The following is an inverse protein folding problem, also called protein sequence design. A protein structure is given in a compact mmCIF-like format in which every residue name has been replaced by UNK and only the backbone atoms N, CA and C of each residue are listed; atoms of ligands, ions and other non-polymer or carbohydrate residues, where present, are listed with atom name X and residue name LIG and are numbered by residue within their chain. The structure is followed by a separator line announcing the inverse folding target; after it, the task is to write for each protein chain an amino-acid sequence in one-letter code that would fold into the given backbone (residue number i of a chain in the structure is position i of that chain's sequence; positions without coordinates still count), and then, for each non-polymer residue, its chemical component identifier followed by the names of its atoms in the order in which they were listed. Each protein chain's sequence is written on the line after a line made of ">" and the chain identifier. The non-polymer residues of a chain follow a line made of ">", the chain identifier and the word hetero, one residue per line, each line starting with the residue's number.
data_IF_869468078109
#
_entry.id   IF_869468078109
#
_cell.length_a   1.000
_cell.length_b   1.000
_cell.length_c   1.000
_cell.angle_alpha   90.00
_cell.angle_beta   90.00
_cell.angle_gamma   90.00
#
_symmetry.space_group_name_H-M   'P 1'
#
loop_
_entity.id
_entity.type
_entity.pdbx_description
1 polymer ?
#
# COMPACT_ATOMS: atom_id res chain seq x y z
N UNK A 1 -7.47 51.68 12.07
CA UNK A 1 -5.76 51.43 12.09
C UNK A 1 -5.33 51.68 13.31
N UNK A 2 -5.05 51.84 14.28
CA UNK A 2 -4.50 52.83 15.22
C UNK A 2 -3.68 51.31 15.89
N UNK A 3 -4.45 50.63 15.80
CA UNK A 3 -3.64 49.19 17.31
C UNK A 3 -2.61 48.48 16.24
N UNK A 4 -2.12 48.23 14.88
CA UNK A 4 -1.78 47.67 14.48
C UNK A 4 0.11 47.81 13.90
N UNK A 5 -0.14 49.42 14.29
CA UNK A 5 1.16 49.93 14.05
C UNK A 5 1.70 49.36 14.83
N UNK A 6 1.61 49.74 16.68
CA UNK A 6 2.93 49.56 16.93
C UNK A 6 3.16 48.26 17.18
N UNK A 7 2.73 47.21 16.68
CA UNK A 7 3.25 45.72 16.35
C UNK A 7 3.92 45.57 15.16
N UNK A 8 3.91 46.25 14.62
CA UNK A 8 4.43 45.80 12.91
C UNK A 8 5.88 46.72 13.19
N UNK A 9 5.88 47.79 14.06
CA UNK A 9 7.45 48.38 14.47
C UNK A 9 8.25 47.45 14.95
N UNK A 10 7.99 46.59 15.76
CA UNK A 10 8.59 45.44 16.77
C UNK A 10 8.99 44.48 16.00
N UNK A 11 8.53 44.39 14.57
CA UNK A 11 9.01 43.28 13.97
C UNK A 11 9.90 43.56 12.44
N UNK A 12 11.34 42.99 12.78
CA UNK A 12 12.30 43.39 12.43
C UNK A 12 12.30 42.90 10.62
N UNK A 13 11.83 43.87 9.94
CA UNK A 13 11.52 43.47 8.44
C UNK A 13 12.52 43.40 7.45
N UNK A 14 13.87 42.81 7.65
CA UNK A 14 14.92 42.13 7.52
C UNK A 14 15.04 40.98 7.33
N UNK A 15 14.68 40.36 8.02
CA UNK A 15 14.56 38.77 8.27
C UNK A 15 13.23 37.72 7.32
N UNK A 16 14.17 36.90 6.78
CA UNK A 16 12.93 35.75 6.50
C UNK A 16 12.38 35.03 7.87
N UNK A 17 10.71 35.83 7.91
CA UNK A 17 10.07 35.24 8.86
C UNK A 17 9.72 34.21 8.76
N UNK A 18 10.15 33.25 10.08
CA UNK A 18 9.36 32.26 9.77
C UNK A 18 7.98 31.88 10.54
N UNK A 19 7.12 32.06 9.37
CA UNK A 19 5.44 31.58 9.43
C UNK A 19 5.73 30.69 10.63
N UNK A 20 5.00 31.48 11.50
CA UNK A 20 4.87 30.40 13.03
C UNK A 20 3.97 29.10 12.65
N UNK A 21 5.29 27.89 12.72
CA UNK A 21 4.54 27.15 12.34
C UNK A 21 3.12 26.70 12.68
N UNK A 22 1.48 26.25 12.00
CA UNK A 22 0.73 26.78 12.78
C UNK A 22 0.79 25.37 13.74
N UNK A 23 0.80 25.77 14.95
CA UNK A 23 0.63 24.95 16.27
C UNK A 23 -0.34 24.24 16.45
N UNK A 24 -0.43 22.58 15.88
CA UNK A 24 -1.18 21.89 15.80
C UNK A 24 -1.45 21.31 17.06
N UNK A 25 -2.50 22.43 17.84
CA UNK A 25 -3.29 21.86 18.84
C UNK A 25 -4.22 21.34 18.72
N UNK A 26 -4.35 19.88 18.57
CA UNK A 26 -5.35 18.96 18.70
C UNK A 26 -5.88 19.51 19.92
N UNK A 27 -7.19 20.32 19.08
CA UNK A 27 -8.50 20.43 20.42
C UNK A 27 -8.21 18.58 20.77
N UNK A 28 -8.55 18.41 21.95
CA UNK A 28 -9.42 17.10 22.33
C UNK A 28 -10.34 17.13 21.53
N UNK A 29 -10.85 15.73 20.87
CA UNK A 29 -12.31 15.86 20.71
C UNK A 29 -12.82 16.08 21.96
N UNK A 30 -14.47 16.93 21.09
CA UNK A 30 -15.43 17.54 22.20
C UNK A 30 -16.69 16.57 21.39
N UNK A 31 -17.07 15.77 22.20
CA UNK A 31 -18.53 15.57 20.88
C UNK A 31 -19.14 16.41 21.19
N UNK A 32 -19.72 16.59 20.05
CA UNK A 32 -20.34 17.51 19.71
C UNK A 32 -21.65 17.33 20.79
N UNK A 33 -21.70 18.55 21.16
CA UNK A 33 -23.07 19.05 22.60
C UNK A 33 -24.92 18.42 21.66
N UNK A 34 -25.08 18.25 22.13
CA UNK A 34 -26.53 17.73 21.78
C UNK A 34 -26.95 19.22 20.71
N UNK A 35 -27.79 18.95 19.70
CA UNK A 35 -28.30 19.81 18.82
C UNK A 35 -29.12 20.98 19.95
N UNK A 36 -28.55 22.34 20.07
CA UNK A 36 -29.67 22.99 20.86
C UNK A 36 -31.04 23.39 19.89
N UNK A 37 -32.20 22.98 20.41
CA UNK A 37 -33.88 22.92 20.24
C UNK A 37 -33.45 24.47 19.57
N UNK A 38 -34.32 24.64 17.99
CA UNK A 38 -34.52 26.00 17.50
C UNK A 38 -35.93 26.43 17.96
N UNK A 39 -36.43 25.84 18.60
CA UNK A 39 -38.10 26.12 19.43
C UNK A 39 -38.23 27.19 20.01
N UNK A 40 -38.78 28.62 19.96
CA UNK A 40 -38.80 29.46 20.36
C UNK A 40 -39.33 29.15 22.07
N UNK A 41 -40.38 28.39 22.31
CA UNK A 41 -40.73 27.60 23.27
C UNK A 41 -39.36 27.41 24.54
N UNK A 42 -38.31 26.49 24.09
CA UNK A 42 -37.29 26.40 24.96
C UNK A 42 -36.73 27.28 25.42
N UNK A 43 -37.08 28.76 25.44
CA UNK A 43 -36.08 29.91 25.74
C UNK A 43 -37.00 30.60 26.18
N UNK A 44 -36.70 30.32 27.80
CA UNK A 44 -37.82 31.49 28.35
C UNK A 44 -36.75 33.14 28.59
N UNK A 45 -35.85 33.13 27.66
CA UNK A 45 -35.35 34.12 27.38
C UNK A 45 -34.48 34.32 25.80
N UNK A 46 -34.39 35.64 25.23
CA UNK A 46 -33.47 35.56 24.30
C UNK A 46 -32.90 34.71 23.87
N UNK A 47 -32.63 33.68 22.81
CA UNK A 47 -31.37 32.79 22.67
C UNK A 47 -29.44 33.14 22.54
N UNK A 48 -30.04 34.37 22.12
CA UNK A 48 -28.58 35.36 22.37
C UNK A 48 -28.16 35.60 24.03
N UNK A 49 -29.04 35.95 25.23
CA UNK A 49 -28.38 35.57 26.45
C UNK A 49 -28.69 34.53 27.49
N UNK A 50 -28.90 33.21 26.53
CA UNK A 50 -28.98 31.79 27.49
C UNK A 50 -27.84 31.28 27.49
N UNK A 51 -27.32 30.91 28.62
CA UNK A 51 -26.00 30.16 28.86
C UNK A 51 -26.17 28.64 27.82
N UNK A 52 -24.58 28.72 27.15
CA UNK A 52 -24.27 27.67 26.03
C UNK A 52 -25.18 28.16 24.67
N UNK A 53 -25.58 29.36 23.95
CA UNK A 53 -26.08 29.43 22.98
C UNK A 53 -25.00 29.29 21.88
N UNK A 54 -25.77 28.80 20.73
CA UNK A 54 -25.10 28.39 19.52
C UNK A 54 -24.03 29.52 19.22
N UNK A 55 -24.78 30.49 19.33
CA UNK A 55 -23.93 31.59 18.39
C UNK A 55 -22.51 32.10 19.12
N UNK A 56 -22.61 32.86 20.80
CA UNK A 56 -21.96 33.22 21.22
C UNK A 56 -20.80 31.94 21.83
N UNK A 57 -20.95 30.56 21.80
CA UNK A 57 -20.53 30.06 22.17
C UNK A 57 -20.44 28.71 21.07
N UNK A 58 -20.15 29.21 19.33
CA UNK A 58 -19.91 28.35 17.97
C UNK A 58 -18.78 27.64 18.34
N UNK A 59 -17.99 27.51 18.80
CA UNK A 59 -16.16 27.05 19.15
C UNK A 59 -17.17 25.30 19.74
N UNK A 60 -17.93 25.22 20.93
CA UNK A 60 -18.15 24.25 21.55
C UNK A 60 -19.53 23.47 20.54
N UNK A 61 -19.95 23.67 19.89
CA UNK A 61 -21.12 23.16 18.61
C UNK A 61 -19.87 23.01 17.18
N UNK A 62 -18.73 23.23 17.35
CA UNK A 62 -18.10 22.86 16.24
C UNK A 62 -17.79 21.07 16.14
N UNK A 63 -18.09 20.58 15.27
CA UNK A 63 -17.93 19.43 14.79
C UNK A 63 -16.83 19.11 14.65
N UNK A 64 -16.00 18.59 15.68
CA UNK A 64 -14.92 17.91 15.83
C UNK A 64 -14.77 16.34 15.00
N UNK A 65 -14.23 15.95 14.02
CA UNK A 65 -13.85 14.79 13.42
C UNK A 65 -13.09 14.29 14.85
N UNK A 66 -13.98 12.79 14.99
CA UNK A 66 -12.97 11.67 15.96
C UNK A 66 -11.65 11.72 15.06
N UNK A 67 -10.78 11.03 15.79
CA UNK A 67 -9.31 11.04 15.34
C UNK A 67 -9.94 9.30 14.80
N UNK A 68 -9.21 9.23 13.31
CA UNK A 68 -9.59 7.87 12.58
C UNK A 68 -9.31 6.49 13.74
N UNK A 69 -10.16 5.53 13.50
CA UNK A 69 -9.97 4.33 14.31
C UNK A 69 -8.49 4.10 13.67
N UNK A 70 -8.14 3.60 14.81
CA UNK A 70 -7.03 2.69 14.22
C UNK A 70 -7.39 0.78 14.61
N UNK A 71 -6.25 -0.12 13.22
CA UNK A 71 -7.03 -1.22 13.48
C UNK A 71 -6.46 -2.17 14.47
N UNK A 72 -5.57 -1.69 15.53
CA UNK A 72 -5.68 -2.01 16.94
C UNK A 72 -4.90 -1.32 17.87
N UNK A 73 -5.34 -1.09 19.10
CA UNK A 73 -4.35 -0.01 19.65
C UNK A 73 -3.43 -1.25 20.35
N UNK A 74 -1.97 -0.82 20.12
CA UNK A 74 -0.97 -1.58 21.11
C UNK A 74 -0.91 -0.53 22.61
N UNK A 75 -0.79 -0.99 23.65
CA UNK A 75 -1.72 -0.13 25.00
C UNK A 75 -0.20 -0.01 25.03
N UNK A 76 1.07 -0.12 24.54
CA UNK A 76 2.74 -0.13 24.55
C UNK A 76 3.36 1.23 24.60
N UNK A 77 2.02 2.51 24.40
CA UNK A 77 2.50 3.55 24.56
C UNK A 77 1.84 5.01 25.58
N UNK A 78 2.63 4.80 26.82
CA UNK A 78 1.88 6.20 27.71
C UNK A 78 1.26 7.52 26.60
N UNK A 79 0.51 7.30 26.04
CA UNK A 79 -0.45 8.12 25.11
C UNK A 79 -0.31 9.44 26.80
N UNK A 80 0.11 10.82 26.64
CA UNK A 80 0.11 11.80 27.39
C UNK A 80 -1.35 11.66 27.90
N UNK A 81 -1.42 11.93 29.06
CA UNK A 81 -2.94 11.75 29.37
C UNK A 81 -3.97 12.66 28.96
N UNK A 82 -3.52 13.87 28.15
CA UNK A 82 -4.02 14.65 27.44
C UNK A 82 -5.16 14.14 26.37
N UNK A 83 -4.33 13.24 25.81
CA UNK A 83 -5.01 12.99 24.08
C UNK A 83 -6.45 11.88 24.78
N UNK A 84 -7.11 12.14 23.77
CA UNK A 84 -8.28 10.96 23.88
C UNK A 84 -8.38 9.75 23.10
N UNK A 85 -8.28 8.37 23.91
CA UNK A 85 -7.97 7.55 23.14
C UNK A 85 -8.46 6.80 22.12
N UNK A 86 -7.92 6.90 21.00
CA UNK A 86 -8.15 6.49 19.84
C UNK A 86 -8.92 5.32 20.09
N UNK A 87 -10.13 5.08 19.18
CA UNK A 87 -11.09 3.52 19.05
C UNK A 87 -10.48 2.80 18.31
N UNK A 88 -10.61 1.68 18.83
CA UNK A 88 -10.12 0.64 17.63
C UNK A 88 -11.15 0.25 16.41
N UNK A 89 -10.86 -0.05 15.40
CA UNK A 89 -11.82 -0.60 14.46
C UNK A 89 -12.66 -1.36 14.68
N UNK A 90 -14.21 -1.52 14.77
CA UNK A 90 -14.42 -2.52 14.27
C UNK A 90 -14.60 -3.71 13.47
N UNK A 91 -14.81 -4.84 13.55
CA UNK A 91 -14.61 -6.05 12.46
C UNK A 91 -14.94 -5.48 11.13
N UNK A 92 -15.95 -5.22 11.04
CA UNK A 92 -16.64 -4.71 9.81
C UNK A 92 -15.43 -3.74 9.00
N UNK A 93 -15.10 -2.36 10.22
CA UNK A 93 -14.36 -0.90 9.51
C UNK A 93 -13.10 -1.80 9.02
N UNK A 94 -12.58 -2.87 10.06
CA UNK A 94 -11.17 -3.83 9.80
C UNK A 94 -11.23 -4.72 8.53
N UNK A 95 -12.31 -4.78 8.04
CA UNK A 95 -12.82 -5.80 6.82
C UNK A 95 -12.65 -4.77 5.68
N UNK A 96 -13.11 -3.65 5.88
CA UNK A 96 -13.35 -2.96 4.84
C UNK A 96 -11.89 -2.40 4.53
N UNK A 97 -11.53 -1.45 5.77
CA UNK A 97 -9.96 -1.12 6.05
C UNK A 97 -8.49 -2.23 5.06
N UNK A 98 -9.37 -3.41 5.50
CA UNK A 98 -8.25 -4.43 4.94
C UNK A 98 -8.29 -4.63 3.32
N UNK A 99 -9.55 -4.57 2.72
CA UNK A 99 -9.77 -4.58 1.63
C UNK A 99 -8.74 -3.73 0.57
N UNK A 100 -8.05 -4.07 -0.29
CA UNK A 100 -7.01 -3.07 -1.09
C UNK A 100 -7.62 -2.86 -2.09
N UNK A 101 -8.77 -3.08 -2.70
CA UNK A 101 -9.67 -2.42 -3.68
C UNK A 101 -10.62 -1.71 -2.72
N UNK A 102 -11.28 -1.30 -2.06
CA UNK A 102 -12.06 -0.58 -1.46
C UNK A 102 -10.57 1.02 -1.13
N UNK A 103 -9.26 0.69 -0.47
CA UNK A 103 -8.70 1.58 0.21
C UNK A 103 -8.05 2.19 -1.50
N UNK A 104 -8.27 1.33 -2.67
CA UNK A 104 -7.59 1.89 -4.10
C UNK A 104 -8.68 2.88 -4.33
N UNK A 105 -10.21 2.54 -4.71
CA UNK A 105 -11.47 4.02 -4.57
C UNK A 105 -11.17 4.42 -3.51
N UNK A 106 -10.93 4.67 -2.57
CA UNK A 106 -11.50 5.27 -1.43
C UNK A 106 -10.01 6.85 -1.54
N UNK A 107 -9.05 6.23 -3.09
CA UNK A 107 -7.99 7.30 -2.52
C UNK A 107 -8.76 8.43 -3.51
N UNK A 108 -8.21 10.10 -3.62
CA UNK A 108 -8.54 11.39 -3.81
C UNK A 108 -8.78 11.05 -5.54
N UNK A 109 -9.61 11.66 -6.00
CA UNK A 109 -10.35 11.44 -7.34
C UNK A 109 -9.13 12.57 -8.19
N UNK A 110 -8.66 12.25 -9.20
CA UNK A 110 -8.02 13.42 -10.24
C UNK A 110 -8.57 12.86 -11.71
N UNK A 111 -8.42 13.93 -12.77
CA UNK A 111 -8.46 14.00 -13.60
C UNK A 111 -7.76 13.23 -14.76
N UNK A 112 -7.73 12.22 -15.50
CA UNK A 112 -6.97 11.90 -16.30
C UNK A 112 -6.43 12.83 -17.57
N UNK A 113 -5.28 12.99 -17.68
CA UNK A 113 -4.95 14.11 -18.81
C UNK A 113 -5.16 13.44 -19.86
N UNK A 114 -5.29 12.11 -20.47
CA UNK A 114 -5.40 11.64 -21.41
C UNK A 114 -6.53 11.25 -22.19
N UNK A 115 -7.62 10.79 -21.06
CA UNK A 115 -9.03 10.50 -21.27
C UNK A 115 -10.28 11.28 -20.66
N UNK A 116 -9.77 12.17 -19.93
CA UNK A 116 -10.13 13.24 -19.42
C UNK A 116 -11.72 13.18 -18.08
N UNK A 117 -11.22 11.90 -18.00
CA UNK A 117 -11.85 11.03 -16.77
C UNK A 117 -11.57 11.26 -15.34
N UNK A 118 -12.42 11.04 -14.65
CA UNK A 118 -11.97 11.25 -13.34
C UNK A 118 -11.94 10.16 -12.85
N UNK A 119 -10.82 9.73 -12.24
CA UNK A 119 -10.42 8.54 -11.84
C UNK A 119 -9.57 8.66 -10.26
N UNK A 120 -9.79 7.21 -8.81
CA UNK A 120 -9.34 7.31 -7.58
C UNK A 120 -7.40 7.63 -8.43
N UNK A 121 -6.41 8.27 -7.40
CA UNK A 121 -4.97 8.23 -7.49
C UNK A 121 -4.33 6.99 -7.83
N UNK A 122 -4.65 6.02 -7.27
CA UNK A 122 -4.01 4.84 -7.75
C UNK A 122 -3.99 4.01 -8.59
N UNK A 123 -5.50 4.38 -9.16
CA UNK A 123 -5.59 3.97 -10.99
C UNK A 123 -4.43 4.77 -11.95
N UNK A 124 -4.08 6.14 -11.46
CA UNK A 124 -2.92 6.88 -11.86
C UNK A 124 -2.19 7.29 -11.54
N UNK A 125 -0.84 7.21 -12.71
CA UNK A 125 0.42 7.57 -12.22
C UNK A 125 0.62 9.54 -12.69
N UNK A 126 1.35 10.06 -11.45
CA UNK A 126 1.35 11.27 -11.66
C UNK A 126 3.09 11.74 -12.69
N UNK A 127 2.77 12.05 -13.04
CA UNK A 127 4.02 12.64 -14.20
C UNK A 127 4.30 14.52 -14.05
N UNK A 128 5.70 14.81 -13.52
CA UNK A 128 5.97 16.15 -13.32
C UNK A 128 6.53 16.34 -14.44
N UNK A 129 6.59 17.72 -14.87
CA UNK A 129 7.59 18.74 -15.68
C UNK A 129 8.68 18.75 -15.50
N UNK A 130 10.20 18.58 -15.44
CA UNK A 130 11.14 19.04 -14.51
C UNK A 130 12.06 19.50 -15.48
N UNK A 131 12.95 20.71 -15.12
CA UNK A 131 14.07 21.45 -15.72
C UNK A 131 15.66 20.48 -15.51
N UNK A 132 15.77 20.18 -16.40
CA UNK A 132 16.88 19.45 -16.10
C UNK A 132 18.36 20.59 -15.78
N UNK A 133 19.04 20.19 -14.95
CA UNK A 133 20.10 21.49 -14.64
C UNK A 133 20.66 21.84 -15.56
N UNK A 134 21.02 23.12 -15.53
CA UNK A 134 22.07 23.76 -16.18
C UNK A 134 23.51 23.30 -16.54
N UNK A 135 24.03 22.73 -16.01
CA UNK A 135 25.40 22.38 -15.60
C UNK A 135 24.83 20.64 -16.70
N UNK A 136 24.09 20.04 -16.68
CA UNK A 136 23.81 18.82 -17.77
C UNK A 136 23.53 19.58 -18.83
N UNK A 137 22.99 20.92 -19.26
CA UNK A 137 22.53 21.47 -20.86
C UNK A 137 24.10 21.65 -21.53
N UNK A 138 24.97 21.25 -21.13
CA UNK A 138 25.94 22.42 -22.05
C UNK A 138 26.32 21.94 -23.41
N UNK A 139 25.21 21.03 -23.59
CA UNK A 139 25.60 20.41 -25.36
C UNK A 139 24.55 20.68 -25.96
N UNK A 140 23.06 21.40 -25.43
CA UNK A 140 21.86 21.28 -26.11
C UNK A 140 21.51 23.20 -25.89
N UNK A 141 21.33 23.35 -27.18
CA UNK A 141 20.70 24.89 -27.73
C UNK A 141 18.67 24.88 -27.01
N UNK A 142 18.97 24.90 -25.71
CA UNK A 142 17.12 25.12 -25.58
C UNK A 142 16.92 25.02 -23.81
N UNK A 143 15.84 24.90 -23.23
CA UNK A 143 15.63 24.57 -22.13
C UNK A 143 14.89 23.28 -22.47
N UNK A 144 15.99 22.04 -22.18
CA UNK A 144 15.01 21.05 -22.27
C UNK A 144 14.35 20.30 -21.33
N UNK A 145 13.25 20.82 -20.80
CA UNK A 145 12.37 20.21 -20.09
C UNK A 145 11.62 19.01 -20.17
N UNK A 146 11.77 17.83 -19.36
CA UNK A 146 11.81 16.22 -19.31
C UNK A 146 10.62 16.02 -18.57
N UNK A 147 9.65 14.98 -18.72
CA UNK A 147 8.81 14.46 -18.19
C UNK A 147 9.44 13.43 -16.79
N UNK A 148 9.14 13.69 -16.27
CA UNK A 148 9.71 12.80 -14.35
C UNK A 148 8.21 12.24 -14.18
N UNK A 149 8.62 10.42 -13.87
CA UNK A 149 7.29 10.32 -12.78
C UNK A 149 7.48 10.41 -11.45
N UNK A 150 6.63 11.01 -10.84
CA UNK A 150 6.57 11.58 -9.33
C UNK A 150 5.75 11.14 -8.35
N UNK A 151 6.31 10.60 -6.90
CA UNK A 151 5.24 10.18 -6.37
C UNK A 151 5.40 8.64 -6.32
N UNK A 152 5.92 7.99 -7.06
CA UNK A 152 5.53 6.65 -7.07
C UNK A 152 6.48 5.42 -6.02
N UNK A 153 7.52 6.31 -5.47
CA UNK A 153 8.40 5.75 -4.54
C UNK A 153 7.26 5.95 -3.45
N UNK A 154 8.18 5.09 -2.40
CA UNK A 154 7.49 5.85 -0.80
C UNK A 154 7.85 6.84 -0.19
N UNK A 155 6.70 7.51 0.23
CA UNK A 155 7.39 8.77 0.18
C UNK A 155 8.61 8.99 1.91
N UNK A 156 8.64 7.89 2.55
CA UNK A 156 9.70 7.64 3.36
C UNK A 156 11.14 7.84 2.53
N UNK A 157 11.59 7.17 1.40
CA UNK A 157 12.40 7.04 0.59
C UNK A 157 12.93 8.28 0.02
N UNK A 158 12.04 8.71 -0.63
CA UNK A 158 11.68 9.78 -2.03
C UNK A 158 10.54 10.68 -1.60
N UNK A 159 10.39 11.71 -0.96
CA UNK A 159 9.64 12.66 -1.18
C UNK A 159 9.03 13.40 -2.55
N UNK A 160 7.53 13.44 -2.93
CA UNK A 160 7.29 14.05 -4.26
C UNK A 160 8.17 15.45 -4.27
N UNK A 161 8.80 15.68 -5.38
CA UNK A 161 10.03 17.11 -5.61
C UNK A 161 8.65 17.92 -6.90
N UNK A 162 7.92 17.52 -7.38
CA UNK A 162 7.00 18.48 -8.26
C UNK A 162 6.01 19.08 -7.43
N UNK A 163 5.58 20.47 -7.61
CA UNK A 163 3.87 21.12 -7.10
C UNK A 163 3.46 20.84 -8.02
N UNK A 164 3.93 20.85 -9.44
CA UNK A 164 2.59 20.86 -10.73
C UNK A 164 3.11 19.06 -10.89
N UNK A 165 1.49 18.77 -11.52
CA UNK A 165 2.15 17.63 -12.37
C UNK A 165 0.65 17.20 -12.84
N UNK A 166 0.95 16.51 -13.80
CA UNK A 166 -0.46 15.53 -14.06
C UNK A 166 -0.60 14.51 -13.98
N UNK A 167 -1.12 13.72 -14.20
CA UNK A 167 -2.20 12.54 -14.19
C UNK A 167 -2.25 11.49 -15.18
N UNK A 168 -1.43 10.37 -15.10
CA UNK A 168 -2.01 9.67 -16.83
C UNK A 168 -2.31 8.37 -16.21
N UNK A 169 -3.64 7.60 -17.01
CA UNK A 169 -3.48 6.61 -16.73
C UNK A 169 -2.70 5.08 -16.04
N UNK A 170 -2.66 4.42 -14.95
CA UNK A 170 -1.64 3.33 -14.75
C UNK A 170 -1.60 2.08 -15.53
N UNK A 171 -1.28 2.62 -16.40
CA UNK A 171 -1.10 1.50 -17.72
C UNK A 171 -0.17 1.98 -18.66
N UNK A 172 0.69 0.88 -18.76
CA UNK A 172 1.97 1.13 -20.03
C UNK A 172 1.41 1.65 -21.45
N UNK A 173 0.72 1.22 -22.08
CA UNK A 173 -0.09 2.17 -23.48
C UNK A 173 -0.12 3.12 -23.62
N UNK A 174 -1.27 4.09 -22.35
CA UNK A 174 -1.31 5.26 -22.23
C UNK A 174 0.31 6.22 -22.39
N UNK A 175 1.23 5.55 -22.54
CA UNK A 175 2.26 6.21 -22.31
C UNK A 175 2.84 6.31 -24.08
N UNK A 176 2.52 5.57 -24.66
CA UNK A 176 2.00 5.01 -26.24
C UNK A 176 1.35 6.58 -27.02
N UNK A 177 0.29 6.67 -26.28
CA UNK A 177 -0.92 7.43 -27.06
C UNK A 177 -0.31 8.98 -26.33
N UNK A 178 0.85 9.01 -25.44
CA UNK A 178 1.70 10.02 -24.53
C UNK A 178 2.62 10.40 -25.53
N UNK A 179 3.04 9.99 -26.44
CA UNK A 179 4.14 9.64 -27.43
C UNK A 179 3.98 9.78 -28.67
N UNK A 180 2.73 10.15 -28.89
CA UNK A 180 2.06 10.33 -30.21
C UNK A 180 2.53 11.70 -30.30
N UNK A 181 2.66 11.71 -31.67
CA UNK A 181 3.43 13.57 -32.41
C UNK A 181 2.63 14.19 -31.76
N UNK A 182 2.12 15.56 -31.12
CA UNK A 182 0.95 16.57 -31.17
C UNK A 182 0.88 17.19 -29.53
N UNK A 183 0.49 15.77 -29.33
CA UNK A 183 -0.33 15.89 -27.69
C UNK A 183 0.49 16.56 -26.53
N UNK A 184 1.90 16.14 -26.48
CA UNK A 184 3.10 16.92 -25.33
C UNK A 184 2.98 18.31 -25.78
N UNK A 185 2.91 18.31 -27.08
CA UNK A 185 3.64 19.59 -27.82
C UNK A 185 3.42 21.36 -26.46
N UNK A 186 2.12 21.04 -26.33
CA UNK A 186 1.29 21.89 -25.65
C UNK A 186 1.75 22.53 -24.46
N UNK A 187 2.68 21.12 -23.78
CA UNK A 187 3.21 21.20 -22.28
C UNK A 187 4.79 21.78 -21.92
N UNK A 188 5.20 21.72 -23.62
CA UNK A 188 6.69 21.89 -23.83
C UNK A 188 7.87 21.32 -23.16
N UNK A 189 7.64 19.45 -22.65
CA UNK A 189 7.98 18.67 -22.20
C UNK A 189 8.34 17.31 -23.06
N UNK A 190 9.70 16.76 -22.93
CA UNK A 190 9.66 15.71 -23.95
C UNK A 190 9.90 14.46 -22.60
N UNK A 191 9.12 13.14 -23.49
CA UNK A 191 9.14 11.92 -22.48
C UNK A 191 10.83 11.26 -22.70
N UNK A 192 11.48 10.94 -22.09
CA UNK A 192 13.07 10.17 -22.58
C UNK A 192 12.35 8.95 -23.14
N UNK A 193 12.94 8.46 -23.88
CA UNK A 193 13.00 7.17 -24.74
C UNK A 193 12.74 5.93 -23.76
N UNK A 194 13.13 5.39 -22.69
CA UNK A 194 13.36 4.78 -21.36
C UNK A 194 12.48 4.82 -20.86
N UNK A 195 11.17 5.87 -20.93
CA UNK A 195 9.87 6.38 -19.91
C UNK A 195 9.73 5.36 -19.08
N UNK A 196 8.62 4.60 -20.02
CA UNK A 196 7.81 3.23 -19.74
C UNK A 196 9.07 2.13 -18.72
N UNK A 197 9.99 1.80 -19.27
CA UNK A 197 10.53 0.50 -18.01
C UNK A 197 10.86 1.44 -17.30
N UNK A 198 11.58 3.03 -16.94
CA UNK A 198 11.92 3.70 -15.88
C UNK A 198 10.40 3.79 -14.44
N UNK A 199 9.23 3.86 -15.44
CA UNK A 199 7.85 3.80 -14.35
C UNK A 199 7.82 2.72 -13.90
N UNK A 200 7.81 1.73 -14.54
CA UNK A 200 7.58 -0.07 -14.69
C UNK A 200 9.18 -0.78 -13.54
N UNK A 201 9.67 0.68 -13.21
CA UNK A 201 10.91 0.01 -12.55
C UNK A 201 10.77 0.59 -11.20
N UNK A 202 10.30 1.86 -11.20
CA UNK A 202 9.91 2.74 -9.53
C UNK A 202 8.60 2.00 -9.04
N UNK A 203 7.37 1.17 -9.78
CA UNK A 203 6.22 0.83 -9.35
C UNK A 203 7.11 -0.72 -8.50
N UNK A 204 8.09 -1.48 -9.31
CA UNK A 204 8.54 -2.65 -8.86
C UNK A 204 9.50 -2.24 -7.72
N UNK A 205 10.15 -1.03 -7.66
CA UNK A 205 10.92 -0.37 -6.18
C UNK A 205 9.82 -0.25 -4.96
N UNK A 206 8.33 0.17 -5.44
CA UNK A 206 7.79 0.80 -4.47
C UNK A 206 7.37 -0.85 -3.86
N UNK A 207 6.88 -1.66 -4.46
CA UNK A 207 6.52 -3.20 -4.10
C UNK A 207 8.09 -3.39 -2.84
N UNK A 208 9.15 -3.45 -3.42
CA UNK A 208 10.29 -3.46 -2.52
C UNK A 208 10.49 -2.62 -1.61
N UNK A 209 10.08 -1.47 -1.32
CA UNK A 209 10.05 0.02 -0.48
C UNK A 209 9.02 -0.54 0.52
N UNK A 210 8.06 -0.73 0.27
CA UNK A 210 6.88 -1.47 1.09
C UNK A 210 6.95 -2.64 2.26
N UNK A 211 7.90 -3.58 1.99
CA UNK A 211 7.97 -4.85 2.35
C UNK A 211 9.30 -4.08 3.37
N UNK A 212 10.04 -3.69 3.02
CA UNK A 212 10.82 -2.74 3.86
C UNK A 212 10.61 -1.81 5.21
N UNK A 213 9.29 -1.05 5.05
CA UNK A 213 8.72 -0.51 5.41
C UNK A 213 8.05 -1.27 6.64
N UNK A 214 7.28 -2.39 6.15
CA UNK A 214 6.92 -3.43 7.27
C UNK A 214 7.77 -4.58 8.43
N UNK A 215 9.12 -4.27 8.08
CA UNK A 215 10.02 -4.96 8.87
C UNK A 215 10.31 -4.45 9.88
N UNK A 216 9.82 -3.17 10.12
CA UNK A 216 10.17 -2.33 11.23
C UNK A 216 8.95 -2.62 12.55
N UNK A 217 8.02 -2.62 12.02
CA UNK A 217 6.42 -2.72 12.98
C UNK A 217 6.50 -4.12 13.45
N UNK A 218 6.95 -5.12 12.31
CA UNK A 218 7.30 -6.48 12.94
C UNK A 218 8.22 -6.67 13.91
N UNK A 219 9.24 -6.58 13.89
CA UNK A 219 10.44 -6.20 14.32
C UNK A 219 9.92 -6.00 15.90
N UNK A 220 9.56 -5.05 16.07
CA UNK A 220 8.85 -3.96 17.11
C UNK A 220 7.74 -5.05 17.69
N UNK A 221 6.69 -5.49 16.99
CA UNK A 221 6.14 -6.44 17.57
C UNK A 221 6.23 -8.00 18.05
N UNK A 222 6.86 -8.49 17.58
CA UNK A 222 7.46 -9.87 17.98
C UNK A 222 8.42 -9.26 19.27
N UNK A 223 8.96 -8.33 19.35
CA UNK A 223 10.26 -8.56 20.26
C UNK A 223 9.39 -7.92 21.74
N UNK A 224 8.26 -7.25 21.44
CA UNK A 224 7.88 -6.40 22.68
C UNK A 224 6.16 -7.44 23.27
N UNK A 225 6.34 -8.09 22.73
CA UNK A 225 5.30 -9.33 22.72
C UNK A 225 5.47 -9.90 23.86
N UNK A 226 5.16 -9.83 25.23
CA UNK A 226 4.83 -10.97 26.25
C UNK A 226 4.34 -11.04 26.52
N UNK A 227 3.73 -12.80 26.17
CA UNK A 227 2.36 -12.98 26.46
C UNK A 227 1.96 -14.29 25.62
N UNK A 228 1.07 -15.17 25.62
CA UNK A 228 0.47 -16.06 25.15
C UNK A 228 0.43 -15.34 23.84
N UNK A 229 0.03 -16.00 22.64
CA UNK A 229 0.00 -15.18 21.15
C UNK A 229 -0.70 -15.97 21.16
N UNK A 230 -2.40 -15.46 21.03
CA UNK A 230 -4.03 -15.97 20.33
C UNK A 230 -3.53 -16.28 19.15
N UNK A 231 -3.86 -17.66 18.35
CA UNK A 231 -3.71 -18.25 17.56
C UNK A 231 -4.13 -17.76 16.42
N UNK A 232 -3.25 -16.70 15.43
CA UNK A 232 -3.80 -15.50 14.98
C UNK A 232 -3.26 -16.15 13.32
N UNK A 233 -3.80 -15.89 11.88
CA UNK A 233 -2.94 -16.58 10.68
C UNK A 233 -1.50 -15.42 11.20
N UNK A 234 -0.75 -16.20 10.20
CA UNK A 234 0.53 -15.36 9.65
C UNK A 234 0.07 -14.17 8.88
N UNK A 235 1.17 -13.31 9.13
CA UNK A 235 1.15 -12.19 7.92
C UNK A 235 1.38 -12.66 6.89
N UNK A 236 2.99 -13.05 6.99
CA UNK A 236 3.42 -13.81 5.95
C UNK A 236 3.59 -15.66 5.62
N UNK A 237 2.93 -16.49 5.01
CA UNK A 237 3.03 -17.84 5.12
C UNK A 237 3.92 -18.38 3.69
N UNK A 238 4.59 -19.46 4.01
CA UNK A 238 4.91 -20.20 2.24
C UNK A 238 4.01 -21.30 2.29
N UNK A 239 3.01 -21.51 1.38
CA UNK A 239 2.67 -22.49 1.19
C UNK A 239 3.32 -23.90 0.68
N UNK A 240 3.07 -24.74 1.53
CA UNK A 240 3.51 -26.24 1.30
C UNK A 240 3.06 -27.04 -0.09
N UNK A 241 3.96 -27.76 -0.50
CA UNK A 241 3.86 -28.06 -1.82
C UNK A 241 2.90 -29.13 -2.54
N UNK A 242 2.14 -29.74 -1.40
CA UNK A 242 0.20 -30.13 -1.40
C UNK A 242 -0.54 -29.16 -1.97
N UNK A 243 -0.07 -28.02 -0.94
CA UNK A 243 -1.45 -26.51 -0.58
C UNK A 243 -1.23 -26.01 -2.07
N UNK A 244 0.18 -26.13 -2.98
CA UNK A 244 1.00 -25.66 -3.83
C UNK A 244 0.18 -26.03 -5.15
N UNK A 245 -0.12 -27.44 -5.34
CA UNK A 245 0.00 -28.51 -5.96
C UNK A 245 -1.65 -28.28 -5.91
N UNK A 246 -2.54 -28.49 -5.22
CA UNK A 246 -4.29 -28.51 -5.33
C UNK A 246 -4.36 -27.05 -5.93
N UNK A 247 -3.94 -25.67 -5.41
CA UNK A 247 -3.95 -24.56 -6.04
C UNK A 247 -3.78 -24.51 -7.56
N UNK A 248 -2.89 -25.33 -8.08
CA UNK A 248 -2.45 -25.05 -9.28
C UNK A 248 -3.67 -26.13 -10.29
N UNK A 249 -4.09 -27.23 -9.55
CA UNK A 249 -4.71 -28.42 -10.24
C UNK A 249 -6.33 -27.78 -10.11
N UNK A 250 -6.95 -27.25 -8.72
CA UNK A 250 -8.16 -26.62 -8.49
C UNK A 250 -8.84 -25.09 -9.26
N UNK A 251 -7.28 -24.01 -9.23
CA UNK A 251 -7.10 -22.57 -9.37
C UNK A 251 -8.02 -21.96 -8.27
N UNK A 252 -8.53 -22.47 -6.89
CA UNK A 252 -9.12 -21.62 -5.92
C UNK A 252 -8.32 -22.20 -5.13
N UNK A 253 -8.30 -21.03 -4.11
CA UNK A 253 -7.47 -20.76 -2.76
C UNK A 253 -8.22 -21.00 -1.75
N UNK A 254 -7.61 -21.70 -0.89
CA UNK A 254 -8.57 -22.09 0.42
C UNK A 254 -7.63 -21.37 1.66
N UNK A 255 -7.68 -20.21 1.14
CA UNK A 255 -7.65 -18.89 2.30
C UNK A 255 -8.13 -17.82 2.48
N UNK A 256 -9.23 -18.05 3.45
CA UNK A 256 -10.15 -16.82 3.51
C UNK A 256 -9.00 -15.72 4.07
N UNK A 257 -9.23 -14.26 3.81
CA UNK A 257 -8.41 -13.01 4.40
C UNK A 257 -7.06 -13.13 3.43
N UNK A 258 -6.74 -14.06 2.54
CA UNK A 258 -5.31 -13.88 1.15
C UNK A 258 -5.54 -12.49 0.55
N UNK A 259 -4.23 -11.54 0.64
CA UNK A 259 -4.17 -10.40 -0.43
C UNK A 259 -3.58 -10.64 -1.40
N UNK A 260 -2.72 -11.77 -1.41
CA UNK A 260 -1.74 -12.15 -2.35
C UNK A 260 -0.69 -12.96 -2.56
N UNK A 261 -0.90 -13.67 -3.34
CA UNK A 261 0.11 -14.68 -3.48
C UNK A 261 1.21 -14.74 -4.31
N UNK A 262 2.54 -14.83 -3.66
CA UNK A 262 3.76 -14.31 -4.56
C UNK A 262 4.64 -15.35 -4.56
N UNK A 263 4.91 -15.72 -6.28
CA UNK A 263 5.59 -16.94 -6.33
C UNK A 263 7.29 -16.52 -6.55
N UNK A 264 7.88 -16.75 -5.86
CA UNK A 264 9.09 -16.02 -6.21
C UNK A 264 10.47 -17.28 -5.59
N UNK A 265 10.66 -18.37 -6.67
CA UNK A 265 11.61 -19.01 -6.60
C UNK A 265 12.96 -18.35 -6.12
N UNK A 266 14.19 -19.19 -5.52
CA UNK A 266 15.23 -18.25 -5.16
C UNK A 266 15.99 -17.84 -6.17
N UNK A 267 16.97 -16.83 -6.58
CA UNK A 267 17.47 -17.14 -7.92
C UNK A 267 19.14 -17.73 -7.53
N UNK A 268 19.28 -18.29 -8.80
CA UNK A 268 20.15 -19.25 -9.23
C UNK A 268 21.48 -18.40 -9.10
N UNK A 269 22.62 -18.95 -8.73
CA UNK A 269 24.42 -18.18 -8.62
C UNK A 269 24.31 -17.63 -10.21
N UNK A 270 25.32 -16.53 -10.59
CA UNK A 270 25.72 -16.28 -11.95
C UNK A 270 26.50 -17.84 -12.31
N UNK A 271 26.39 -17.86 -13.74
CA UNK A 271 27.28 -19.17 -13.66
C UNK A 271 28.30 -18.69 -14.05
N UNK A 272 28.76 -17.57 -14.17
CA UNK A 272 30.49 -16.96 -14.77
C UNK A 272 30.90 -16.66 -13.31
N UNK A 273 30.10 -15.71 -12.55
CA UNK A 273 31.02 -15.62 -11.18
C UNK A 273 30.72 -16.50 -9.82
N UNK A 274 29.94 -17.58 -10.33
CA UNK A 274 29.12 -18.52 -8.95
C UNK A 274 28.72 -17.71 -7.73
N UNK A 275 28.70 -16.96 -7.97
CA UNK A 275 28.06 -15.84 -6.63
C UNK A 275 26.43 -15.99 -6.57
N UNK A 276 25.38 -15.25 -5.89
CA UNK A 276 24.59 -14.94 -5.94
C UNK A 276 24.56 -13.74 -6.34
N UNK A 277 23.55 -13.02 -7.05
CA UNK A 277 23.38 -11.69 -7.15
C UNK A 277 23.54 -10.96 -5.56
N UNK A 278 24.45 -10.13 -5.56
CA UNK A 278 24.46 -9.17 -4.82
C UNK A 278 23.51 -8.21 -3.89
N UNK A 279 22.22 -8.28 -2.82
CA UNK A 279 21.58 -7.15 -2.48
C UNK A 279 22.07 -6.06 -2.83
N UNK A 280 23.04 -5.56 -2.95
CA UNK A 280 23.20 -4.09 -2.71
C UNK A 280 22.66 -3.22 -4.33
N UNK A 281 22.28 -2.45 -4.18
CA UNK A 281 21.78 -1.56 -5.54
C UNK A 281 20.46 -1.97 -5.85
N UNK A 282 20.26 -2.75 -5.12
CA UNK A 282 17.99 -3.32 -5.40
C UNK A 282 17.36 -2.34 -5.19
N UNK A 283 17.47 -1.50 -4.13
CA UNK A 283 16.57 -0.41 -3.60
C UNK A 283 17.23 1.43 -4.85
N UNK A 284 18.39 1.02 -5.92
CA UNK A 284 18.52 1.99 -6.19
C UNK A 284 17.13 2.51 -7.28
N UNK A 285 17.26 4.00 -7.26
CA UNK A 285 16.13 4.67 -8.28
C UNK A 285 16.59 4.23 -9.88
N UNK A 286 17.68 4.03 -10.11
CA UNK A 286 18.34 3.97 -11.66
C UNK A 286 17.50 2.54 -12.35
N UNK A 287 17.18 2.48 -12.97
CA UNK A 287 16.48 0.77 -13.75
C UNK A 287 17.86 0.72 -14.35
N UNK A 288 18.51 -0.89 -13.60
CA UNK A 288 19.46 -1.58 -13.45
C UNK A 288 19.40 -2.16 -14.99
N UNK A 289 20.78 -0.92 -15.82
CA UNK A 289 20.87 -1.97 -16.62
C UNK A 289 21.65 -3.36 -16.68
N UNK A 290 21.10 -4.27 -17.16
CA UNK A 290 21.26 -6.13 -16.49
C UNK A 290 22.29 -5.79 -17.81
N UNK A 291 23.39 -5.66 -17.50
CA UNK A 291 24.72 -5.85 -18.79
C UNK A 291 24.29 -6.87 -19.93
N UNK A 292 23.68 -8.16 -19.14
CA UNK A 292 23.76 -9.08 -20.26
C UNK A 292 22.19 -9.24 -20.95
N UNK A 293 22.16 -9.40 -22.37
CA UNK A 293 20.92 -9.58 -22.53
C UNK A 293 20.32 -11.02 -22.20
N UNK A 294 19.34 -10.79 -21.35
CA UNK A 294 19.02 -12.02 -21.07
C UNK A 294 18.32 -12.87 -21.93
N UNK A 295 19.08 -14.12 -22.26
CA UNK A 295 18.57 -14.99 -23.69
C UNK A 295 17.46 -15.79 -23.59
N UNK A 296 16.74 -14.91 -24.57
CA UNK A 296 15.74 -15.24 -24.67
C UNK A 296 14.69 -16.82 -24.00
N UNK A 297 14.20 -16.60 -22.66
CA UNK A 297 13.90 -17.78 -22.38
C UNK A 297 13.59 -18.84 -23.29
N UNK A 298 13.81 -20.39 -23.66
CA UNK A 298 13.42 -20.99 -24.37
C UNK A 298 11.66 -21.90 -23.97
N UNK A 299 11.41 -21.21 -23.31
CA UNK A 299 9.99 -21.50 -22.66
C UNK A 299 9.05 -19.97 -22.80
N UNK A 300 7.89 -20.16 -22.72
CA UNK A 300 7.28 -18.93 -22.95
C UNK A 300 6.83 -18.02 -21.59
N UNK A 301 7.09 -16.72 -21.17
CA UNK A 301 7.01 -16.07 -20.56
C UNK A 301 5.21 -16.29 -19.74
N UNK A 302 5.55 -16.70 -18.15
CA UNK A 302 4.17 -16.72 -17.67
C UNK A 302 3.54 -15.60 -17.51
N UNK A 303 2.22 -15.67 -17.58
CA UNK A 303 1.21 -14.52 -17.13
C UNK A 303 2.04 -13.42 -15.39
N UNK A 304 1.74 -12.32 -15.37
CA UNK A 304 2.41 -11.67 -14.76
C UNK A 304 1.45 -11.89 -13.46
N UNK A 305 0.29 -11.88 -13.75
CA UNK A 305 -0.49 -12.12 -12.66
C UNK A 305 -1.76 -13.14 -13.16
N UNK A 306 -2.42 -14.25 -12.21
CA UNK A 306 -3.52 -14.83 -12.49
C UNK A 306 -4.46 -14.52 -11.63
N UNK A 307 -5.62 -14.56 -11.61
CA UNK A 307 -6.89 -14.30 -10.56
C UNK A 307 -7.07 -15.56 -9.81
N UNK A 308 -7.42 -15.91 -9.19
CA UNK A 308 -7.88 -17.26 -8.12
C UNK A 308 -9.22 -16.82 -7.50
N UNK A 309 -10.47 -17.34 -7.31
CA UNK A 309 -11.35 -17.25 -6.45
C UNK A 309 -11.01 -18.08 -5.19
N UNK A 310 -11.48 -17.23 -4.09
CA UNK A 310 -11.33 -17.72 -2.68
C UNK A 310 -12.23 -18.85 -2.39
N UNK A 311 -12.29 -20.41 -1.98
CA UNK A 311 -12.94 -20.96 -0.86
C UNK A 311 -13.45 -20.26 -0.09
N UNK A 312 -14.95 -19.81 0.09
CA UNK A 312 -16.15 -19.26 1.00
C UNK A 312 -16.71 -20.31 1.62
N UNK A 313 -16.56 -21.28 1.59
CA UNK A 313 -16.85 -22.61 1.99
C UNK A 313 -15.88 -23.05 3.35
N UNK A 314 -15.09 -22.65 3.45
CA UNK A 314 -14.26 -22.54 4.62
C UNK A 314 -14.72 -21.91 6.08
N UNK A 315 -15.16 -21.20 5.97
CA UNK A 315 -15.99 -19.90 6.99
C UNK A 315 -17.40 -20.11 7.30
N UNK A 316 -18.13 -21.21 7.94
CA UNK A 316 -18.96 -20.82 8.83
C UNK A 316 -19.67 -22.19 8.90
N UNK A 317 -19.12 -22.65 10.17
CA UNK A 317 -20.40 -23.22 11.21
C UNK A 317 -21.05 -21.91 12.49
N UNK A 318 -20.49 -20.68 12.32
CA UNK A 318 -20.99 -19.92 13.43
C UNK A 318 -21.82 -18.83 12.52
N UNK A 319 -22.72 -18.86 13.03
CA UNK A 319 -24.48 -18.08 13.28
C UNK A 319 -24.35 -16.67 13.02
N UNK A 320 -23.53 -16.05 12.83
CA UNK A 320 -23.56 -14.48 12.46
C UNK A 320 -23.05 -13.35 11.33
N UNK A 321 -24.38 -12.90 10.66
CA UNK A 321 -24.20 -11.82 10.07
C UNK A 321 -23.28 -11.98 8.62
N UNK A 322 -24.37 -12.79 7.77
CA UNK A 322 -24.05 -12.88 6.12
C UNK A 322 -24.05 -11.16 5.35
N UNK A 323 -23.15 -10.60 5.66
CA UNK A 323 -22.69 -9.52 4.84
C UNK A 323 -22.46 -10.35 3.58
N UNK A 324 -23.04 -9.91 2.24
CA UNK A 324 -22.49 -10.99 0.68
C UNK A 324 -21.19 -10.14 0.65
N UNK A 325 -20.20 -11.25 0.02
CA UNK A 325 -18.87 -10.64 -0.10
C UNK A 325 -18.88 -9.53 -1.29
N UNK A 326 -18.30 -8.36 -0.60
CA UNK A 326 -18.32 -7.30 -1.89
C UNK A 326 -17.84 -7.36 -2.74
N UNK A 327 -17.84 -8.13 -4.13
CA UNK A 327 -17.64 -8.72 -5.13
C UNK A 327 -16.37 -9.97 -5.30
N UNK A 328 -16.80 -10.88 -5.75
CA UNK A 328 -15.82 -12.84 -5.58
C UNK A 328 -14.48 -11.99 -5.38
N UNK A 329 -14.36 -11.96 -3.90
CA UNK A 329 -12.64 -11.38 -4.04
C UNK A 329 -11.79 -12.72 -4.34
N UNK A 330 -11.04 -12.08 -5.43
CA UNK A 330 -9.84 -12.88 -6.58
C UNK A 330 -9.02 -11.99 -5.92
N UNK A 331 -8.25 -13.14 -5.67
CA UNK A 331 -6.71 -13.03 -4.69
C UNK A 331 -5.71 -13.23 -6.18
N UNK A 332 -5.00 -12.15 -6.63
CA UNK A 332 -3.88 -11.95 -7.53
C UNK A 332 -2.79 -12.93 -7.09
N UNK A 333 -2.84 -14.34 -7.87
CA UNK A 333 -1.47 -14.79 -8.01
C UNK A 333 -0.55 -13.85 -8.83
N UNK A 334 0.76 -13.73 -8.30
CA UNK A 334 1.89 -13.03 -9.08
C UNK A 334 2.90 -14.01 -9.40
N UNK A 335 3.63 -13.83 -10.18
CA UNK A 335 4.82 -14.34 -10.74
C UNK A 335 6.20 -13.86 -10.84
N UNK A 336 6.86 -13.94 -9.49
CA UNK A 336 7.95 -13.45 -9.49
C UNK A 336 9.28 -12.65 -9.93
N UNK A 337 9.53 -13.82 -11.55
CA UNK A 337 10.14 -13.73 -12.69
C UNK A 337 9.43 -12.62 -13.65
N UNK A 338 8.29 -12.90 -13.98
CA UNK A 338 7.86 -11.62 -14.26
C UNK A 338 7.25 -10.41 -13.85
N UNK A 339 6.82 -10.44 -12.87
CA UNK A 339 6.84 -9.12 -11.65
C UNK A 339 8.20 -8.73 -11.51
N UNK A 340 9.33 -9.35 -11.66
CA UNK A 340 10.93 -8.53 -11.22
C UNK A 340 11.53 -9.03 -12.27
N UNK A 341 11.75 -8.46 -13.77
CA UNK A 341 12.69 -8.82 -15.06
C UNK A 341 14.19 -8.92 -14.13
N UNK A 342 13.98 -7.87 -13.36
CA UNK A 342 16.00 -8.27 -12.79
C UNK A 342 16.13 -8.57 -11.92
N UNK A 343 17.29 -9.65 -12.09
CA UNK A 343 18.20 -10.57 -11.07
C UNK A 343 18.09 -9.94 -9.50
N UNK A 344 18.82 -8.79 -9.44
CA UNK A 344 19.28 -8.36 -8.13
C UNK A 344 17.65 -8.08 -7.94
N UNK A 345 16.90 -7.35 -8.32
CA UNK A 345 15.50 -7.32 -7.29
C UNK A 345 14.65 -8.55 -7.07
N UNK A 346 14.88 -9.53 -7.83
CA UNK A 346 14.35 -10.88 -7.44
C UNK A 346 14.86 -11.03 -6.12
N UNK A 347 15.92 -11.64 -5.91
CA UNK A 347 17.00 -11.93 -5.13
C UNK A 347 16.40 -10.80 -3.89
N UNK A 348 16.00 -9.01 -3.89
CA UNK A 348 16.15 -8.82 -2.80
C UNK A 348 14.80 -8.64 -2.27
N UNK A 349 13.81 -9.11 -3.34
CA UNK A 349 12.24 -9.66 -3.01
C UNK A 349 12.04 -10.79 -2.16
N UNK A 350 13.04 -11.99 -2.57
CA UNK A 350 13.50 -13.24 -2.37
C UNK A 350 13.97 -13.10 -0.46
N UNK A 351 14.57 -12.45 -0.40
CA UNK A 351 15.45 -12.20 0.79
C UNK A 351 14.30 -11.16 1.69
N UNK A 352 13.81 -10.37 1.24
CA UNK A 352 12.99 -9.87 2.23
C UNK A 352 11.74 -10.33 2.72
N UNK A 353 10.76 -11.08 2.06
CA UNK A 353 10.36 -12.34 2.19
C UNK A 353 10.22 -13.50 2.77
N UNK A 354 11.66 -13.86 3.04
CA UNK A 354 12.65 -14.60 3.78
C UNK A 354 12.54 -14.34 5.06
N UNK A 355 13.22 -12.85 5.08
CA UNK A 355 13.48 -12.30 6.51
C UNK A 355 12.11 -11.97 7.43
N UNK A 356 10.49 -11.30 6.55
CA UNK A 356 9.71 -11.60 7.21
C UNK A 356 9.15 -13.16 7.71
N UNK A 357 9.25 -13.93 6.94
CA UNK A 357 9.09 -15.48 7.66
C UNK A 357 9.78 -15.85 9.11
N UNK A 358 10.58 -15.04 8.79
CA UNK A 358 12.13 -15.60 10.01
C UNK A 358 11.52 -15.07 11.15
N UNK A 359 11.15 -13.78 11.17
CA UNK A 359 10.44 -12.84 12.28
C UNK A 359 9.27 -13.53 12.52
N UNK A 360 8.57 -13.80 11.89
CA UNK A 360 7.21 -15.03 12.20
C UNK A 360 7.42 -16.42 12.78
N UNK A 361 8.59 -16.62 12.32
CA UNK A 361 8.98 -18.00 12.72
C UNK A 361 9.82 -17.98 14.45
N UNK A 362 10.39 -16.76 14.57
CA UNK A 362 11.13 -16.49 15.68
C UNK A 362 9.78 -16.30 17.01
N UNK A 363 9.34 -15.40 16.37
CA UNK A 363 8.32 -14.71 17.60
C UNK A 363 6.81 -16.32 18.04
N UNK A 364 6.83 -17.32 17.05
CA UNK A 364 6.19 -18.55 17.22
C UNK A 364 6.79 -19.25 18.13
N UNK A 365 8.12 -19.65 17.70
CA UNK A 365 9.15 -20.30 18.99
C UNK A 365 9.34 -19.68 20.39
N UNK A 366 9.20 -18.41 20.37
CA UNK A 366 9.16 -17.49 21.54
C UNK A 366 8.18 -17.83 22.56
N UNK A 367 6.51 -17.41 21.56
CA UNK A 367 5.73 -18.37 22.52
C UNK A 367 5.48 -19.37 22.79
N UNK A 368 5.51 -20.20 22.38
CA UNK A 368 5.28 -22.07 22.51
C UNK A 368 6.60 -22.18 23.75
N UNK A 369 7.78 -21.87 23.82
CA UNK A 369 8.84 -22.03 24.72
C UNK A 369 8.19 -21.45 25.93
N UNK A 370 7.41 -20.73 26.02
CA UNK A 370 6.99 -19.84 27.94
C UNK A 370 5.38 -20.74 27.86
N UNK A 371 4.90 -21.38 27.28
CA UNK A 371 3.78 -22.10 27.62
C UNK A 371 3.89 -23.72 27.96
N UNK A 372 5.31 -24.13 27.69
CA UNK A 372 5.71 -25.43 27.59
C UNK A 372 6.33 -25.77 29.17
N UNK A 373 6.41 -24.46 30.13
CA UNK A 373 7.24 -24.60 31.25
C UNK A 373 6.02 -25.01 32.45
N UNK A 374 4.63 -25.55 31.97
CA UNK A 374 3.86 -25.23 32.82
C UNK A 374 3.68 -26.57 33.54
N UNK A 375 3.36 -27.86 32.46
CA UNK A 375 2.85 -29.12 32.58
C UNK A 375 3.38 -30.34 32.22
N UNK A 376 4.11 -30.94 32.92
CA UNK A 376 4.72 -32.08 32.41
C UNK A 376 5.89 -32.49 31.83
N UNK A 377 6.70 -32.52 32.56
CA UNK A 377 8.45 -32.30 31.91
C UNK A 377 9.25 -33.62 32.19
N UNK A 378 8.06 -34.69 31.71
CA UNK A 378 8.37 -36.35 31.16
C UNK A 378 8.55 -36.83 29.34
N UNK A 379 9.40 -36.80 28.87
CA UNK A 379 9.58 -38.16 27.99
C UNK A 379 9.68 -37.17 26.75
N UNK A 380 11.15 -37.02 25.86
CA UNK A 380 11.49 -37.35 24.92
C UNK A 380 11.13 -36.39 23.65
N UNK A 381 11.07 -34.99 24.01
CA UNK A 381 11.30 -34.00 23.02
C UNK A 381 12.14 -33.03 22.56
N UNK A 382 13.48 -33.98 22.36
CA UNK A 382 14.97 -33.08 22.43
C UNK A 382 15.24 -32.61 21.38
N UNK A 383 14.41 -33.03 20.22
CA UNK A 383 15.29 -32.97 18.60
C UNK A 383 14.60 -33.08 17.59
N UNK A 384 13.58 -32.54 17.45
CA UNK A 384 12.11 -31.81 16.37
C UNK A 384 12.63 -30.62 15.99
N UNK A 385 14.14 -29.94 16.34
CA UNK A 385 14.72 -29.30 15.65
C UNK A 385 15.32 -29.32 14.51
N UNK A 386 14.16 -29.14 13.37
CA UNK A 386 14.88 -29.54 11.63
C UNK A 386 14.76 -30.82 11.38
N UNK A 387 13.37 -31.54 11.57
CA UNK A 387 13.13 -32.67 10.50
C UNK A 387 12.70 -31.84 9.48
N UNK A 388 13.90 -32.31 8.88
CA UNK A 388 13.41 -31.88 7.61
C UNK A 388 12.08 -32.06 7.07
N UNK A 389 11.50 -31.03 6.99
CA UNK A 389 9.86 -31.96 6.28
C UNK A 389 10.20 -32.13 4.53
N UNK A 390 9.83 -33.87 4.84
CA UNK A 390 9.93 -34.43 3.86
C UNK A 390 8.88 -34.41 2.74
N UNK A 391 9.37 -35.09 1.64
CA UNK A 391 7.69 -34.96 0.40
C UNK A 391 6.87 -33.59 0.51
N UNK A 392 5.54 -33.71 0.65
CA UNK A 392 4.81 -32.52 0.40
C UNK A 392 4.74 -31.56 1.27
N UNK A 393 4.72 -32.10 2.49
CA UNK A 393 5.19 -30.76 3.63
C UNK A 393 6.40 -30.18 3.94
N UNK A 394 7.32 -29.98 2.63
CA UNK A 394 8.23 -29.31 2.46
C UNK A 394 7.18 -27.93 1.65
N UNK A 395 7.88 -26.58 2.35
CA UNK A 395 7.60 -25.45 1.62
C UNK A 395 7.81 -24.76 0.30
N UNK A 396 7.04 -24.82 -0.13
CA UNK A 396 6.86 -24.61 -1.95
C UNK A 396 8.00 -23.28 -1.96
N UNK A 397 7.82 -22.54 -3.19
CA UNK A 397 8.51 -21.07 -3.44
C UNK A 397 7.24 -20.21 -3.86
N UNK A 398 6.00 -20.76 -3.10
CA UNK A 398 4.44 -19.43 -3.14
C UNK A 398 4.78 -19.29 -1.78
N UNK A 399 4.53 -17.44 -1.81
CA UNK A 399 4.29 -17.31 -0.54
C UNK A 399 3.07 -16.30 -0.60
N UNK A 400 2.38 -16.56 0.37
CA UNK A 400 0.83 -15.93 1.30
C UNK A 400 0.59 -14.81 1.82
N UNK A 401 0.31 -13.93 1.33
CA UNK A 401 0.05 -12.85 1.86
C UNK A 401 -1.12 -12.54 2.66
N UNK A 402 -1.25 -12.42 3.74
CA UNK A 402 -2.67 -12.35 4.75
C UNK A 402 -3.29 -10.58 4.88
N UNK A 403 -4.10 -9.94 5.13
CA UNK A 403 -4.72 -9.31 5.86
C UNK A 403 -4.29 -9.44 7.45
N UNK A 404 -3.82 -8.47 8.02
CA UNK A 404 -3.09 -8.30 9.35
C UNK A 404 -3.88 -7.39 10.46
N UNK A 405 -4.55 -7.19 11.65
CA UNK A 405 -4.79 -6.75 12.45
C UNK A 405 -3.63 -5.21 12.97
N UNK A 406 -2.21 -6.27 12.92
CA UNK A 406 -1.07 -5.85 13.73
C UNK A 406 -0.42 -5.03 12.60
N UNK A 407 -0.40 -5.33 11.51
CA UNK A 407 0.22 -4.68 10.65
C UNK A 407 -0.19 -4.45 9.70
N UNK A 408 -0.23 -3.20 8.81
CA UNK A 408 -1.40 -3.11 7.61
C UNK A 408 -0.59 -3.74 5.99
N UNK A 409 -1.24 -4.39 6.00
CA UNK A 409 -0.85 -4.72 4.51
C UNK A 409 -0.92 -4.71 3.25
N UNK A 410 -2.02 -3.58 3.16
CA UNK A 410 -2.80 -3.27 2.30
C UNK A 410 -1.89 -2.46 1.34
N UNK A 411 -1.00 -1.50 1.72
CA UNK A 411 -0.62 -0.75 1.11
C UNK A 411 0.72 -1.81 0.03
N UNK A 412 0.79 -2.84 0.67
CA UNK A 412 1.91 -3.21 -0.27
C UNK A 412 0.80 -4.04 -1.21
N UNK A 413 -0.21 -4.84 -1.16
CA UNK A 413 -1.36 -5.00 -2.20
C UNK A 413 -1.58 -4.05 -3.28
N UNK A 414 -1.59 -2.77 -2.47
CA UNK A 414 -1.98 -1.60 -3.68
C UNK A 414 -0.47 -1.82 -4.71
N UNK A 415 0.50 -1.53 -4.19
CA UNK A 415 1.62 -1.95 -5.27
C UNK A 415 1.69 -2.87 -6.07
N UNK A 416 1.49 -3.71 -5.30
CA UNK A 416 1.07 -4.74 -6.19
C UNK A 416 0.30 -4.95 -7.42
N UNK A 417 -0.63 -4.54 -7.33
CA UNK A 417 -1.86 -3.78 -8.17
C UNK A 417 -1.62 -2.81 -9.38
N UNK A 418 -1.05 -2.23 -8.81
CA UNK A 418 -0.44 -1.09 -9.45
C UNK A 418 0.77 -1.42 -10.55
N UNK A 419 1.42 -2.61 -10.13
CA UNK A 419 2.42 -2.92 -11.14
C UNK A 419 1.57 -4.18 -12.31
N UNK A 420 0.61 -5.02 -11.73
CA UNK A 420 -0.26 -5.65 -12.34
C UNK A 420 -1.22 -4.74 -13.20
N UNK A 421 -1.82 -3.52 -13.37
CA UNK A 421 -2.27 -2.43 -13.93
C UNK A 421 -1.49 -2.24 -15.30
N UNK A 422 -0.27 -1.21 -14.17
CA UNK A 422 1.10 -0.95 -15.68
C UNK A 422 0.89 -1.78 -16.55
N UNK A 423 0.96 -3.13 -16.53
CA UNK A 423 1.27 -4.20 -17.34
C UNK A 423 0.43 -4.81 -18.30
N UNK A 424 -0.38 -3.80 -18.09
CA UNK A 424 -1.90 -4.23 -18.85
C UNK A 424 -3.08 -5.02 -17.98
N UNK A 425 -2.76 -5.84 -16.50
CA UNK A 425 -3.73 -6.30 -16.31
C UNK A 425 -4.80 -5.03 -15.55
N UNK A 426 -6.08 -5.97 -15.59
CA UNK A 426 -7.91 -5.26 -15.42
C UNK A 426 -8.00 -3.97 -15.70
N UNK A 427 -7.56 -3.78 -17.33
CA UNK A 427 -8.29 -3.05 -17.95
C UNK A 427 -8.92 -3.50 -19.42
N UNK A 428 -8.60 -5.15 -19.39
CA UNK A 428 -9.27 -5.77 -20.56
C UNK A 428 -11.06 -5.47 -20.22
N UNK A 429 -10.98 -4.85 -21.75
CA UNK A 429 -12.71 -4.48 -22.48
C UNK A 429 -13.05 -5.60 -23.00
N UNK A 430 -13.91 -6.18 -22.90
CA UNK A 430 -15.12 -7.32 -23.24
C UNK A 430 -15.04 -7.66 -24.52
N UNK A 431 -14.48 -6.82 -25.62
CA UNK A 431 -13.78 -7.17 -26.90
C UNK A 431 -13.04 -8.36 -27.15
N UNK A 432 -12.22 -8.54 -26.02
CA UNK A 432 -11.64 -10.29 -25.74
C UNK A 432 -12.39 -11.03 -24.91
N UNK A 433 -13.73 -10.79 -24.70
CA UNK A 433 -14.40 -11.85 -24.43
C UNK A 433 -14.24 -12.59 -22.68
N UNK A 434 -13.91 -13.03 -22.49
CA UNK A 434 -13.78 -13.54 -20.98
C UNK A 434 -13.35 -12.91 -19.65
N UNK A 435 -13.32 -11.70 -19.01
CA UNK A 435 -13.16 -10.89 -17.76
C UNK A 435 -13.48 -9.76 -17.75
N UNK A 436 -14.52 -9.24 -17.77
CA UNK A 436 -14.73 -7.71 -17.32
C UNK A 436 -14.96 -8.16 -15.73
N UNK A 437 -14.72 -6.62 -15.08
CA UNK A 437 -14.74 -6.01 -14.13
C UNK A 437 -16.42 -5.62 -13.80
N UNK A 438 -16.92 -5.96 -12.96
CA UNK A 438 -18.10 -5.49 -12.41
C UNK A 438 -18.21 -3.75 -12.28
N UNK A 439 -17.40 -3.52 -11.74
CA UNK A 439 -16.83 -1.84 -11.24
C UNK A 439 -16.87 -0.85 -12.64
N UNK A 440 -16.71 -1.40 -13.61
CA UNK A 440 -16.08 -0.19 -14.76
C UNK A 440 -17.82 -0.16 -15.48
N UNK A 441 -18.21 -1.12 -15.34
CA UNK A 441 -20.17 -0.76 -15.73
C UNK A 441 -20.61 0.16 -14.89
N UNK A 442 -20.92 0.59 -13.94
CA UNK A 442 -21.18 1.25 -12.88
C UNK A 442 -20.65 2.89 -13.15
N UNK A 443 -19.35 2.89 -13.51
CA UNK A 443 -18.46 4.30 -13.84
C UNK A 443 -18.88 5.11 -14.98
N UNK A 444 -19.67 3.60 -16.16
CA UNK A 444 -19.85 4.10 -17.23
C UNK A 444 -21.61 4.82 -17.56
N UNK A 445 -22.20 4.15 -16.77
CA UNK A 445 -23.45 4.30 -16.60
C UNK A 445 -23.46 5.97 -15.78
N UNK A 446 -22.63 6.46 -15.29
CA UNK A 446 -22.50 8.04 -14.60
C UNK A 446 -22.28 8.73 -14.85
N UNK A 447 -21.36 8.61 -16.02
CA UNK A 447 -20.88 10.01 -16.83
C UNK A 447 -21.84 9.93 -18.46
N UNK A 448 -23.30 8.92 -18.73
CA UNK A 448 -24.12 9.71 -19.61
C UNK A 448 -25.34 10.20 -19.30
N UNK A 449 -25.37 10.30 -18.19
CA UNK A 449 -26.34 11.13 -17.39
C UNK A 449 -25.69 12.43 -17.20
#
# INVERSE_FOLDING_TARGET
>A
MPRILPRLVKLPLSGNFPFPEPKNTRTPHRPPRPLHSVLPQDYPRSVLLSEGNVITNSHDYAHHKSPAPLPRRRVTLKTPKTEEPRREMSAQEYKWWSSPYLRMLATPLRQCYLTQRLLPTDFLIRIAKMRVPVHLQQKRKGTADFFFPDGLQHPKFKKPKATRGMYIMCRREALHILHRPGKYKRIGATAPPRFAEYIAHLLRLRVLQELQILLKPLEFTYRTRTGPVPARPPILRRLTRAEWGALRTTGVLPHPGALAVLVVPPVNRDPTTLERPTKAGAMGARPLTDPTPERVPARPTPPLSVLHPVDSTAEEEGEEVRVQPHAEERVPLYNGVVLFPGRIQRAKLHALLTKILSLEGASRFSAGAAGAHGENANGETGNERLTVRKGDNKGSHAFLVYASTEVDMVPLAIALWRVRMWEGGGWRTDNDEKEEWPWVQEVRIRSRS
#
